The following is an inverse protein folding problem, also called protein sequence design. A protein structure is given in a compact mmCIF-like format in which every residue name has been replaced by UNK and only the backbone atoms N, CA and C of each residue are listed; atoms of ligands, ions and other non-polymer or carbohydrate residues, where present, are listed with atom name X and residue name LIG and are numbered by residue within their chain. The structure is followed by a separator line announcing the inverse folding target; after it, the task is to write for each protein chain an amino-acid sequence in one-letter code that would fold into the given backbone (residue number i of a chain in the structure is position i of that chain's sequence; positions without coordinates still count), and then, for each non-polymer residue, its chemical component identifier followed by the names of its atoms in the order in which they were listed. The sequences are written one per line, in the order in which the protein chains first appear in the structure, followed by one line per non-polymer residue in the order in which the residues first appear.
data_IF_847933321116
#
_entry.id   IF_847933321116
#
_cell.length_a   1.000
_cell.length_b   1.000
_cell.length_c   1.000
_cell.angle_alpha   90.00
_cell.angle_beta   90.00
_cell.angle_gamma   90.00
#
_symmetry.space_group_name_H-M   'P 1'
#
loop_
_entity.id
_entity.type
_entity.pdbx_description
1 polymer ?
#
# COMPACT_ATOMS: atom_id res chain seq x y z
N UNK A 1 24.64 -3.34 -36.31
CA UNK A 1 24.15 -1.80 -36.10
C UNK A 1 23.69 -1.03 -34.89
N UNK A 2 24.16 -0.19 -34.46
CA UNK A 2 24.22 0.54 -32.61
C UNK A 2 22.75 0.70 -32.45
N UNK A 3 22.36 0.27 -31.61
CA UNK A 3 20.98 0.51 -30.73
C UNK A 3 21.58 1.61 -30.13
N UNK A 4 21.76 2.74 -30.16
CA UNK A 4 21.51 4.12 -29.36
C UNK A 4 20.80 4.33 -28.55
N UNK A 5 20.66 4.30 -27.18
CA UNK A 5 20.01 3.96 -25.64
C UNK A 5 20.25 5.88 -25.66
N UNK A 6 18.65 6.08 -26.95
CA UNK A 6 18.30 7.55 -26.33
C UNK A 6 18.48 7.65 -24.57
N UNK A 7 18.78 8.54 -24.24
CA UNK A 7 19.05 8.39 -23.07
C UNK A 7 17.96 9.66 -22.85
N UNK A 8 16.79 9.47 -21.91
CA UNK A 8 15.96 10.19 -21.09
C UNK A 8 16.77 11.55 -20.85
N UNK A 9 16.74 12.31 -22.00
CA UNK A 9 16.91 14.03 -21.89
C UNK A 9 15.65 14.55 -21.04
N UNK A 10 16.26 14.68 -19.74
CA UNK A 10 15.71 16.04 -18.98
C UNK A 10 15.70 17.27 -19.39
N UNK A 11 14.38 17.18 -20.89
CA UNK A 11 14.75 18.59 -21.33
C UNK A 11 14.38 19.78 -20.34
N UNK A 12 15.03 20.37 -19.70
CA UNK A 12 15.24 21.61 -19.00
C UNK A 12 14.23 22.58 -20.27
N UNK A 13 13.20 22.95 -19.64
CA UNK A 13 12.63 24.22 -20.25
C UNK A 13 12.94 25.36 -20.13
N UNK A 14 14.34 25.42 -20.63
CA UNK A 14 15.12 26.58 -20.50
C UNK A 14 14.50 27.56 -21.89
N UNK A 15 14.10 28.90 -21.25
CA UNK A 15 13.47 29.63 -22.57
C UNK A 15 14.17 30.25 -23.21
N UNK A 16 13.61 30.46 -24.47
CA UNK A 16 14.80 31.30 -25.57
C UNK A 16 15.86 32.01 -25.23
N UNK A 17 15.54 32.96 -23.78
CA UNK A 17 16.44 33.73 -23.43
C UNK A 17 17.49 33.11 -22.15
N UNK A 18 17.42 31.58 -22.03
CA UNK A 18 17.95 31.09 -20.63
C UNK A 18 17.10 31.53 -19.24
N UNK A 19 16.49 32.14 -19.95
CA UNK A 19 15.09 32.38 -17.80
C UNK A 19 14.68 31.23 -18.11
N UNK A 20 14.28 30.39 -17.00
CA UNK A 20 13.54 29.60 -16.02
C UNK A 20 11.89 30.33 -16.41
N UNK A 21 10.88 29.26 -16.78
CA UNK A 21 9.72 29.49 -16.67
C UNK A 21 9.10 30.02 -15.65
N UNK A 22 8.49 31.40 -14.80
CA UNK A 22 7.60 31.69 -13.69
C UNK A 22 6.93 31.49 -13.97
N UNK A 23 6.22 30.67 -12.23
CA UNK A 23 4.85 30.50 -12.16
C UNK A 23 4.39 31.31 -10.64
N UNK A 24 3.10 31.91 -10.30
CA UNK A 24 2.43 31.93 -9.01
C UNK A 24 2.41 30.92 -8.10
N UNK A 25 1.84 29.94 -8.95
CA UNK A 25 1.60 28.34 -8.34
C UNK A 25 2.48 27.19 -9.40
N UNK A 26 3.51 26.70 -8.97
CA UNK A 26 3.52 25.16 -9.59
C UNK A 26 2.92 24.17 -8.98
N UNK A 27 1.53 23.65 -9.49
CA UNK A 27 1.26 21.94 -9.39
C UNK A 27 1.65 20.86 -9.43
N UNK A 28 2.29 20.12 -8.60
CA UNK A 28 2.96 18.55 -8.85
C UNK A 28 1.89 17.62 -9.05
N UNK A 29 1.63 16.82 -9.47
CA UNK A 29 0.58 16.32 -9.38
C UNK A 29 1.17 14.92 -9.85
N UNK A 30 1.11 13.88 -8.37
CA UNK A 30 1.53 12.70 -8.22
C UNK A 30 0.77 11.60 -8.90
N UNK A 31 1.16 11.06 -9.85
CA UNK A 31 0.59 10.15 -10.98
C UNK A 31 1.48 8.99 -10.84
N UNK A 32 0.66 7.48 -10.78
CA UNK A 32 1.67 6.19 -11.36
C UNK A 32 1.47 5.95 -12.89
N UNK A 33 2.34 5.59 -13.25
CA UNK A 33 2.82 4.94 -14.50
C UNK A 33 1.32 4.89 -15.42
N UNK A 34 0.35 3.79 -15.14
CA UNK A 34 -0.71 2.65 -15.80
C UNK A 34 -2.03 4.05 -15.20
N UNK A 35 -1.81 5.53 -14.60
CA UNK A 35 -3.02 6.06 -14.73
C UNK A 35 -2.92 7.06 -15.71
N UNK A 36 -3.03 6.61 -16.83
CA UNK A 36 -3.50 7.18 -17.81
C UNK A 36 -4.71 8.34 -17.89
N UNK A 37 -6.18 7.34 -17.67
CA UNK A 37 -7.22 7.86 -17.05
C UNK A 37 -7.23 8.94 -16.47
N UNK A 38 -6.62 8.70 -15.39
CA UNK A 38 -6.88 9.83 -14.29
C UNK A 38 -6.18 11.09 -14.22
N UNK A 39 -4.81 10.89 -15.73
CA UNK A 39 -4.90 12.36 -15.94
C UNK A 39 -5.22 12.68 -16.74
N UNK A 40 -5.68 12.04 -17.89
CA UNK A 40 -7.07 12.38 -19.12
C UNK A 40 -8.15 13.11 -18.22
N UNK A 41 -8.35 12.51 -17.11
CA UNK A 41 -9.69 13.32 -16.29
C UNK A 41 -9.45 14.64 -15.97
N UNK A 42 -8.35 14.94 -15.04
CA UNK A 42 -7.79 16.01 -14.65
C UNK A 42 -7.11 16.98 -16.01
N UNK A 43 -7.12 16.49 -16.91
CA UNK A 43 -6.81 17.55 -18.13
C UNK A 43 -7.90 17.75 -18.58
N UNK A 44 -8.79 17.29 -18.59
CA UNK A 44 -10.26 17.81 -19.03
C UNK A 44 -11.00 18.52 -18.17
N UNK A 45 -10.96 18.39 -16.97
CA UNK A 45 -11.78 19.46 -15.96
C UNK A 45 -10.62 20.23 -15.42
N UNK A 46 -9.77 20.69 -14.27
CA UNK A 46 -9.30 21.86 -13.34
C UNK A 46 -8.53 22.19 -14.41
N UNK A 47 -7.31 21.15 -15.29
CA UNK A 47 -6.32 21.53 -15.27
C UNK A 47 -6.38 22.62 -16.85
N UNK A 48 -7.75 21.58 -17.60
CA UNK A 48 -8.28 22.08 -18.61
C UNK A 48 -9.47 23.53 -18.84
N UNK A 49 -9.43 23.70 -17.31
CA UNK A 49 -9.69 25.23 -17.14
C UNK A 49 -8.95 26.35 -17.21
N UNK A 50 -7.65 25.84 -16.26
CA UNK A 50 -6.66 26.69 -16.21
C UNK A 50 -5.99 26.91 -17.43
N UNK A 51 -6.14 26.33 -18.38
CA UNK A 51 -5.46 26.29 -19.66
C UNK A 51 -6.26 27.36 -20.79
N UNK A 52 -7.24 27.42 -20.41
CA UNK A 52 -8.15 28.31 -20.90
C UNK A 52 -8.81 29.23 -20.59
N UNK A 53 -8.06 29.72 -19.16
CA UNK A 53 -8.59 30.91 -18.07
C UNK A 53 -7.78 32.04 -18.58
N UNK A 54 -7.69 33.04 -19.12
CA UNK A 54 -6.58 33.95 -19.46
C UNK A 54 -5.60 34.80 -18.13
N UNK A 55 -6.02 34.22 -17.54
CA UNK A 55 -5.63 35.28 -15.83
C UNK A 55 -4.30 33.56 -15.23
N UNK A 56 -5.40 32.79 -15.70
CA UNK A 56 -4.36 31.73 -14.89
C UNK A 56 -3.58 30.69 -15.44
N UNK A 57 -3.55 30.81 -17.13
CA UNK A 57 -2.93 30.22 -18.34
C UNK A 57 -1.01 30.14 -17.79
N UNK A 58 -0.64 31.53 -17.29
CA UNK A 58 0.22 31.80 -17.19
C UNK A 58 0.75 31.94 -15.81
N UNK A 59 0.18 32.07 -15.00
CA UNK A 59 -0.44 32.09 -13.45
C UNK A 59 0.76 30.86 -12.51
N UNK A 60 -0.16 29.82 -13.29
CA UNK A 60 -0.57 28.44 -12.80
C UNK A 60 0.77 27.47 -13.60
N UNK A 61 1.46 26.71 -13.05
CA UNK A 61 1.95 25.85 -14.00
C UNK A 61 1.50 24.32 -13.15
N UNK A 62 1.44 23.55 -14.08
CA UNK A 62 0.89 22.05 -13.51
C UNK A 62 1.76 20.58 -14.06
N UNK A 63 2.20 19.94 -13.66
CA UNK A 63 2.91 18.82 -13.69
C UNK A 63 2.85 17.59 -13.30
N UNK A 64 2.53 16.35 -14.15
CA UNK A 64 2.80 15.61 -13.38
C UNK A 64 3.83 14.54 -13.26
N UNK A 65 4.02 13.98 -12.02
CA UNK A 65 5.30 13.70 -11.80
C UNK A 65 4.76 12.05 -11.67
N UNK A 66 5.75 11.39 -12.64
CA UNK A 66 5.92 9.53 -12.64
C UNK A 66 7.15 9.31 -12.51
N UNK A 67 6.86 8.20 -12.29
CA UNK A 67 8.31 7.45 -12.10
C UNK A 67 9.27 6.76 -13.36
N UNK A 68 10.35 7.24 -13.59
CA UNK A 68 10.90 6.52 -14.36
C UNK A 68 11.28 4.98 -15.03
N UNK A 69 11.36 4.42 -14.10
CA UNK A 69 11.36 3.25 -13.90
C UNK A 69 9.82 2.65 -13.86
N UNK A 70 9.24 1.65 -13.94
CA UNK A 70 8.47 0.65 -14.38
C UNK A 70 8.66 -0.10 -13.42
N UNK A 71 8.00 -1.29 -11.74
CA UNK A 71 8.46 -2.43 -11.33
C UNK A 71 8.49 -3.36 -12.12
N UNK A 72 9.72 -4.28 -12.54
CA UNK A 72 9.25 -5.60 -13.17
C UNK A 72 8.88 -6.66 -12.98
N UNK A 73 8.33 -6.45 -11.45
CA UNK A 73 7.68 -7.61 -10.82
C UNK A 73 6.58 -7.55 -10.96
N UNK A 74 5.54 -8.31 -11.54
CA UNK A 74 4.53 -7.97 -11.87
C UNK A 74 3.34 -8.01 -10.16
N UNK A 75 2.41 -7.57 -10.10
CA UNK A 75 1.76 -7.52 -8.54
C UNK A 75 1.47 -8.63 -7.76
N UNK A 76 1.55 -9.30 -8.09
CA UNK A 76 0.86 -10.99 -8.19
C UNK A 76 2.19 -11.87 -7.46
N UNK A 77 3.93 -11.02 -8.07
CA UNK A 77 4.45 -11.70 -7.67
C UNK A 77 5.15 -11.13 -6.49
N UNK A 78 4.60 -9.78 -6.09
CA UNK A 78 5.67 -8.61 -5.19
C UNK A 78 5.26 -9.26 -3.72
N UNK A 79 6.07 -9.13 -2.75
CA UNK A 79 6.14 -9.27 -1.13
C UNK A 79 4.77 -8.54 -0.91
N UNK A 80 4.28 -7.11 -0.86
CA UNK A 80 3.31 -6.62 -1.01
C UNK A 80 2.87 -5.62 -2.67
N UNK A 81 2.10 -5.25 -2.14
CA UNK A 81 1.32 -4.64 -3.73
C UNK A 81 1.68 -3.24 -3.71
N UNK A 82 2.42 -2.85 -2.73
CA UNK A 82 3.26 -1.15 -2.39
C UNK A 82 4.61 -1.27 -3.03
N UNK A 83 5.68 -2.43 -2.50
CA UNK A 83 6.71 -2.70 -3.19
C UNK A 83 6.81 -3.08 -4.35
N UNK A 84 8.47 -3.33 -4.66
CA UNK A 84 9.20 -3.52 -5.73
C UNK A 84 9.90 -5.48 -5.37
N UNK A 85 9.94 -5.77 -4.65
CA UNK A 85 10.53 -6.60 -3.72
C UNK A 85 9.69 -8.25 -4.47
N UNK A 86 10.75 -8.99 -4.63
CA UNK A 86 10.10 -10.13 -5.59
C UNK A 86 9.65 -11.02 -3.91
N UNK A 87 8.83 -11.79 -3.95
CA UNK A 87 8.04 -12.76 -2.96
C UNK A 87 9.59 -13.97 -3.10
N UNK A 88 10.53 -13.48 -2.11
CA UNK A 88 11.53 -14.67 -2.43
C UNK A 88 10.62 -16.15 -1.52
N UNK A 89 10.74 -17.02 -1.82
CA UNK A 89 10.12 -18.42 -1.62
C UNK A 89 11.32 -19.82 -1.86
N UNK A 90 11.97 -19.83 -1.00
CA UNK A 90 13.10 -20.89 -0.95
C UNK A 90 12.60 -21.73 -1.60
N UNK A 91 13.28 -21.93 -3.07
CA UNK A 91 13.60 -22.77 -4.34
C UNK A 91 13.29 -24.32 -3.52
N UNK A 92 13.34 -24.61 -2.90
CA UNK A 92 12.91 -25.99 -2.42
C UNK A 92 11.34 -26.50 -2.36
N UNK A 93 10.80 -25.61 -2.21
CA UNK A 93 8.99 -25.53 -2.16
C UNK A 93 8.38 -25.78 -3.37
N UNK A 94 9.36 -25.06 -4.77
CA UNK A 94 8.53 -24.72 -5.71
C UNK A 94 9.04 -25.74 -6.73
N UNK A 95 9.82 -26.99 -6.68
CA UNK A 95 10.28 -28.00 -7.20
C UNK A 95 8.76 -29.49 -7.22
N UNK A 96 8.65 -28.91 -6.03
CA UNK A 96 8.00 -30.37 -5.34
C UNK A 96 6.19 -30.45 -5.21
N UNK A 97 6.17 -31.18 -6.07
CA UNK A 97 3.92 -30.99 -6.49
C UNK A 97 3.88 -32.08 -5.23
N UNK A 98 4.41 -31.67 -4.17
CA UNK A 98 3.92 -32.75 -3.01
C UNK A 98 3.48 -32.42 -1.96
N UNK A 99 2.44 -32.55 -1.54
CA UNK A 99 1.39 -31.97 -0.41
C UNK A 99 2.36 -31.88 1.04
N UNK A 100 2.15 -30.08 0.74
CA UNK A 100 3.10 -29.80 2.81
C UNK A 100 1.89 -29.82 3.50
N UNK A 101 3.02 -30.94 4.78
CA UNK A 101 2.64 -30.33 6.16
C UNK A 101 3.01 -29.68 6.67
N UNK A 102 2.50 -28.15 7.26
CA UNK A 102 2.52 -27.36 7.89
C UNK A 102 3.27 -27.48 9.06
N UNK A 103 2.85 -29.01 10.29
CA UNK A 103 3.36 -29.09 11.85
C UNK A 103 4.05 -30.42 11.21
N UNK A 104 5.16 -31.19 11.73
CA UNK A 104 6.54 -31.80 11.47
C UNK A 104 7.01 -31.98 12.94
N UNK A 105 6.04 -32.96 13.86
CA UNK A 105 5.88 -33.65 14.89
C UNK A 105 7.96 -34.48 14.90
N UNK A 106 8.90 -33.95 15.34
CA UNK A 106 10.38 -34.67 16.07
C UNK A 106 10.24 -35.81 16.46
N UNK A 107 9.25 -35.44 17.83
CA UNK A 107 8.70 -37.00 18.46
C UNK A 107 7.78 -37.21 19.03
N UNK A 108 6.98 -38.05 18.68
CA UNK A 108 5.24 -38.38 18.55
C UNK A 108 4.84 -38.28 20.15
N UNK A 109 6.43 -39.52 21.21
CA UNK A 109 6.28 -39.58 22.52
C UNK A 109 5.81 -38.36 23.29
N UNK A 110 6.30 -36.69 22.73
CA UNK A 110 6.16 -35.72 23.27
C UNK A 110 5.09 -35.40 23.13
N UNK A 111 3.88 -35.93 22.98
CA UNK A 111 2.22 -35.22 23.10
C UNK A 111 2.00 -35.45 24.37
N UNK A 112 1.16 -34.37 24.96
CA UNK A 112 0.39 -34.44 26.34
C UNK A 112 -1.07 -33.73 26.47
N UNK A 113 -1.42 -34.54 27.60
CA UNK A 113 -2.93 -33.87 27.49
C UNK A 113 -3.04 -32.57 27.82
N UNK A 114 -4.14 -31.34 26.98
CA UNK A 114 -3.66 -29.98 27.18
C UNK A 114 -4.35 -30.01 28.23
N UNK A 115 -4.04 -28.98 29.28
CA UNK A 115 -5.26 -27.87 30.44
C UNK A 115 -6.24 -27.13 29.56
N UNK A 116 -6.48 -27.03 28.42
CA UNK A 116 -7.12 -26.31 27.91
C UNK A 116 -8.11 -26.93 26.66
N UNK A 117 -9.47 -26.86 26.50
CA UNK A 117 -10.55 -27.58 25.53
C UNK A 117 -9.95 -26.67 24.05
N UNK A 118 -9.54 -25.65 24.22
CA UNK A 118 -9.70 -25.08 22.32
C UNK A 118 -7.94 -24.10 22.35
N UNK A 119 -7.47 -24.65 21.53
CA UNK A 119 -6.15 -24.27 21.11
C UNK A 119 -6.06 -23.21 19.80
N UNK A 120 -5.59 -21.74 19.18
CA UNK A 120 -5.60 -21.41 18.10
C UNK A 120 -4.46 -21.33 17.72
N UNK A 121 -4.38 -21.16 16.27
CA UNK A 121 -3.23 -20.76 15.44
C UNK A 121 -3.53 -19.29 14.60
N UNK A 122 -3.06 -18.44 14.20
CA UNK A 122 -3.06 -17.29 13.40
C UNK A 122 -2.32 -17.58 12.66
N UNK A 123 -2.46 -17.27 10.87
CA UNK A 123 -1.11 -17.39 10.10
C UNK A 123 -1.64 -16.35 8.81
N UNK A 124 -0.64 -16.12 7.82
CA UNK A 124 -1.51 -15.14 7.02
C UNK A 124 -0.42 -15.64 5.69
N UNK A 125 -1.42 -15.65 4.45
CA UNK A 125 -0.89 -16.40 2.98
C UNK A 125 -0.41 -15.32 2.08
N UNK A 126 0.90 -15.87 2.02
CA UNK A 126 1.47 -14.84 0.84
C UNK A 126 1.84 -15.27 -0.25
N UNK A 127 0.76 -16.37 -0.50
CA UNK A 127 0.98 -16.71 -2.18
C UNK A 127 -0.80 -17.87 -2.11
N UNK A 128 -1.07 -18.01 -3.26
CA UNK A 128 -2.36 -18.74 -3.22
C UNK A 128 -1.69 -20.46 -2.71
N UNK A 129 -2.45 -20.96 -1.68
CA UNK A 129 -2.12 -22.20 -1.30
C UNK A 129 -3.90 -22.83 -1.31
N UNK A 130 -3.60 -24.15 -2.08
CA UNK A 130 -4.75 -25.14 -1.70
C UNK A 130 -4.56 -26.14 -0.19
N UNK A 131 -5.54 -26.01 0.49
CA UNK A 131 -5.71 -26.49 1.60
C UNK A 131 -6.38 -27.87 0.93
N UNK A 132 -5.40 -29.11 1.71
CA UNK A 132 -5.85 -30.17 1.24
C UNK A 132 -6.37 -31.28 2.13
N UNK A 133 -5.91 -31.38 3.51
CA UNK A 133 -6.00 -32.07 5.01
C UNK A 133 -5.90 -30.87 6.03
N UNK A 134 -6.95 -31.26 7.04
CA UNK A 134 -6.73 -30.52 8.29
C UNK A 134 -6.45 -31.71 9.37
N UNK A 135 -5.42 -31.29 10.42
CA UNK A 135 -5.04 -32.44 10.93
C UNK A 135 -5.00 -31.87 12.54
N UNK A 136 -5.53 -33.37 13.87
CA UNK A 136 -5.45 -33.32 14.88
C UNK A 136 -6.10 -34.43 15.64
N UNK A 137 -6.01 -34.56 16.76
CA UNK A 137 -6.87 -35.66 17.60
C UNK A 137 -8.15 -35.16 17.65
N UNK A 138 -9.22 -33.79 17.49
CA UNK A 138 -10.52 -33.87 17.98
C UNK A 138 -10.94 -32.43 16.79
N UNK A 139 -11.73 -32.02 17.19
CA UNK A 139 -12.52 -31.16 16.27
C UNK A 139 -11.40 -29.70 16.00
N UNK A 140 -11.68 -29.74 14.26
CA UNK A 140 -10.62 -28.41 13.82
C UNK A 140 -11.28 -27.60 12.63
N UNK A 141 -10.90 -26.13 12.88
CA UNK A 141 -11.94 -25.00 12.43
C UNK A 141 -10.92 -24.53 11.33
N UNK A 142 -10.75 -24.53 10.41
CA UNK A 142 -10.44 -23.08 9.38
C UNK A 142 -11.26 -21.77 9.57
N UNK A 143 -10.94 -20.57 10.35
CA UNK A 143 -11.52 -19.36 10.63
C UNK A 143 -10.98 -18.26 9.73
N UNK A 144 -11.66 -17.42 8.77
CA UNK A 144 -11.58 -16.12 8.37
C UNK A 144 -11.54 -15.36 9.63
N UNK A 145 -10.50 -14.25 9.10
CA UNK A 145 -10.56 -12.97 9.80
C UNK A 145 -11.84 -12.26 10.37
N UNK A 146 -12.64 -12.19 11.48
CA UNK A 146 -13.67 -11.27 11.53
C UNK A 146 -15.23 -12.05 10.73
N UNK A 147 -15.25 -13.57 11.02
CA UNK A 147 -16.53 -14.99 10.20
C UNK A 147 -16.40 -15.47 11.41
N UNK A 148 -17.76 -16.02 11.74
CA UNK A 148 -18.50 -16.79 12.74
C UNK A 148 -18.38 -17.76 11.96
N UNK A 149 -18.35 -18.17 10.71
CA UNK A 149 -18.98 -19.46 10.26
C UNK A 149 -17.11 -20.51 9.87
N UNK A 150 -16.82 -21.23 10.22
CA UNK A 150 -15.78 -22.14 9.80
C UNK A 150 -15.87 -21.88 7.93
N UNK A 151 -14.33 -21.67 7.49
CA UNK A 151 -14.55 -22.04 6.16
C UNK A 151 -14.50 -23.28 5.67
N UNK A 152 -13.61 -24.23 6.89
CA UNK A 152 -13.35 -25.52 6.55
C UNK A 152 -13.73 -25.93 8.00
N UNK A 153 -14.12 -27.33 8.27
CA UNK A 153 -14.14 -28.06 9.67
C UNK A 153 -14.13 -29.61 9.59
N UNK A 154 -12.93 -29.78 10.05
CA UNK A 154 -12.83 -31.31 10.44
C UNK A 154 -13.18 -32.19 11.61
N UNK A 155 -14.00 -32.88 11.73
CA UNK A 155 -14.35 -33.37 13.31
C UNK A 155 -13.84 -35.17 13.53
N UNK A 156 -13.07 -35.52 14.57
CA UNK A 156 -12.24 -36.67 14.49
C UNK A 156 -12.99 -37.49 15.57
N UNK A 157 -13.51 -38.83 15.43
CA UNK A 157 -13.98 -39.39 16.15
C UNK A 157 -13.28 -40.76 16.65
N UNK A 158 -13.87 -41.64 17.78
CA UNK A 158 -13.36 -42.91 17.13
C UNK A 158 -13.60 -44.10 15.98
N UNK A 159 -14.82 -43.84 15.31
CA UNK A 159 -15.23 -44.40 14.00
C UNK A 159 -14.51 -43.67 13.16
N UNK A 160 -14.10 -42.38 13.16
CA UNK A 160 -13.53 -41.55 12.13
C UNK A 160 -12.22 -41.12 12.43
N UNK A 161 -10.90 -41.74 12.68
CA UNK A 161 -9.79 -40.78 13.30
C UNK A 161 -9.11 -40.43 11.87
N UNK A 162 -8.86 -40.92 11.06
CA UNK A 162 -8.18 -40.25 10.21
C UNK A 162 -7.00 -41.20 9.21
N UNK A 163 -6.10 -40.45 8.95
CA UNK A 163 -4.84 -40.89 8.49
C UNK A 163 -3.41 -40.40 9.71
N UNK A 164 -3.09 -41.22 10.00
CA UNK A 164 -1.75 -40.86 11.07
C UNK A 164 -0.82 -40.33 9.85
N UNK A 165 0.00 -39.34 9.90
CA UNK A 165 1.00 -39.39 9.23
C UNK A 165 1.75 -38.12 10.17
N UNK A 166 3.35 -38.12 10.36
CA UNK A 166 4.39 -38.01 11.29
C UNK A 166 3.88 -37.62 12.66
N UNK A 167 3.16 -38.69 12.99
CA UNK A 167 2.13 -38.35 14.56
C UNK A 167 1.19 -38.00 14.94
N UNK A 168 0.84 -36.73 13.73
CA UNK A 168 -0.73 -36.64 13.65
C UNK A 168 -1.53 -37.07 12.96
N UNK A 169 -3.20 -36.93 13.08
CA UNK A 169 -4.19 -37.76 12.71
C UNK A 169 -4.54 -36.10 11.38
N UNK A 170 -5.29 -37.05 10.47
CA UNK A 170 -5.13 -35.97 9.28
C UNK A 170 -6.74 -36.53 8.48
N UNK A 171 -7.33 -35.67 8.02
CA UNK A 171 -8.82 -36.19 7.31
C UNK A 171 -8.34 -34.78 6.65
N UNK A 172 -8.88 -35.83 4.88
CA UNK A 172 -9.12 -34.78 3.85
C UNK A 172 -10.38 -33.87 4.18
N UNK A 173 -10.17 -32.63 3.38
CA UNK A 173 -11.20 -31.88 3.74
C UNK A 173 -11.64 -31.38 2.12
N UNK A 174 -13.07 -30.70 1.58
CA UNK A 174 -12.97 -30.13 0.60
C UNK A 174 -11.93 -28.94 0.41
N UNK A 175 -11.26 -29.40 -0.90
CA UNK A 175 -10.17 -28.58 -1.67
C UNK A 175 -10.38 -26.92 -1.61
N UNK A 176 -10.10 -25.89 -0.66
CA UNK A 176 -10.22 -24.35 -1.07
C UNK A 176 -8.99 -24.19 -0.73
N UNK A 177 -8.97 -23.14 -1.66
CA UNK A 177 -8.16 -22.08 -2.86
C UNK A 177 -7.95 -21.17 -1.12
N UNK A 178 -6.96 -20.71 -0.60
CA UNK A 178 -6.66 -19.64 0.12
C UNK A 178 -5.85 -18.45 -0.57
N UNK A 179 -6.71 -17.43 -1.07
CA UNK A 179 -5.80 -16.65 -1.69
C UNK A 179 -4.74 -15.92 -1.07
N UNK A 180 -4.03 -14.81 -1.39
CA UNK A 180 -3.03 -14.33 -1.36
C UNK A 180 -3.59 -13.40 -0.09
N UNK A 181 -2.94 -12.99 1.09
CA UNK A 181 -3.22 -12.02 1.68
C UNK A 181 -4.37 -12.35 2.62
N UNK A 182 -4.94 -13.90 2.25
CA UNK A 182 -5.85 -14.50 3.43
C UNK A 182 -4.89 -14.37 5.55
N UNK A 183 -6.08 -13.98 5.75
CA UNK A 183 -5.79 -14.08 7.02
C UNK A 183 -7.05 -15.18 8.12
N UNK A 184 -6.28 -15.90 8.28
CA UNK A 184 -6.70 -16.90 8.98
C UNK A 184 -6.27 -17.75 10.46
N UNK A 185 -7.30 -18.33 10.96
CA UNK A 185 -6.98 -18.97 12.42
C UNK A 185 -7.78 -20.14 12.46
N UNK A 186 -6.70 -21.07 12.94
CA UNK A 186 -6.70 -23.09 12.90
C UNK A 186 -7.23 -22.85 14.67
N UNK A 187 -8.41 -23.61 14.81
CA UNK A 187 -9.20 -23.41 16.44
C UNK A 187 -8.94 -24.78 16.16
N UNK A 188 -8.52 -25.30 17.03
CA UNK A 188 -8.37 -27.21 17.81
C UNK A 188 -9.47 -26.94 19.03
N UNK A 189 -10.79 -27.86 19.27
CA UNK A 189 -11.90 -27.49 20.29
C UNK A 189 -11.96 -29.22 20.44
N UNK A 190 -11.93 -29.20 21.81
CA UNK A 190 -12.16 -30.15 22.66
C UNK A 190 -13.93 -30.31 23.14
N UNK A 191 -14.50 -31.05 23.52
CA UNK A 191 -15.83 -31.35 24.36
C UNK A 191 -15.12 -31.18 25.95
N UNK A 192 -14.06 -32.10 25.99
CA UNK A 192 -13.39 -32.95 26.74
C UNK A 192 -12.12 -32.18 27.58
N UNK A 193 -11.93 -31.70 28.16
CA UNK A 193 -10.20 -30.46 28.21
C UNK A 193 -9.46 -31.80 28.52
N UNK A 194 -9.78 -33.45 28.49
CA UNK A 194 -8.61 -34.54 28.66
C UNK A 194 -9.13 -34.76 27.50
N UNK A 195 -9.50 -34.44 26.41
CA UNK A 195 -9.31 -35.15 25.17
C UNK A 195 -8.22 -34.25 23.99
N UNK A 196 -7.98 -33.04 24.44
CA UNK A 196 -6.78 -32.38 23.27
C UNK A 196 -5.97 -32.71 23.50
N UNK A 197 -4.99 -33.55 22.37
CA UNK A 197 -3.66 -33.22 22.98
C UNK A 197 -2.32 -32.37 22.23
N UNK A 198 -1.85 -31.68 22.92
CA UNK A 198 -0.49 -30.71 22.35
C UNK A 198 0.64 -31.04 22.99
N UNK A 199 1.96 -30.68 21.63
CA UNK A 199 2.95 -31.28 21.58
C UNK A 199 3.35 -29.85 21.88
N UNK A 200 4.49 -29.55 22.10
CA UNK A 200 5.30 -28.21 23.18
C UNK A 200 6.09 -27.23 21.52
N UNK A 201 5.62 -26.29 21.60
CA UNK A 201 5.76 -25.02 20.33
C UNK A 201 7.17 -25.57 19.95
N UNK A 202 8.08 -25.83 21.43
CA UNK A 202 9.66 -25.50 20.70
C UNK A 202 10.18 -26.64 20.49
N UNK A 203 9.23 -27.93 20.31
CA UNK A 203 9.23 -29.78 19.87
C UNK A 203 8.70 -29.56 18.40
N UNK A 204 8.42 -28.65 17.77
CA UNK A 204 7.39 -28.33 16.61
C UNK A 204 8.55 -27.61 15.99
N UNK A 205 8.41 -27.96 14.40
CA UNK A 205 9.27 -27.39 13.64
C UNK A 205 7.67 -27.80 12.73
N UNK A 206 7.12 -26.13 12.44
CA UNK A 206 6.20 -25.30 11.90
C UNK A 206 6.84 -25.41 9.86
N UNK A 207 6.64 -25.59 8.93
CA UNK A 207 6.56 -25.73 7.79
C UNK A 207 6.07 -24.50 6.92
N UNK A 208 6.50 -23.61 6.77
CA UNK A 208 5.98 -22.20 6.30
C UNK A 208 5.58 -22.24 4.65
N UNK A 209 6.44 -23.49 4.43
CA UNK A 209 6.22 -23.96 2.64
C UNK A 209 7.33 -22.96 2.30
N UNK A 210 8.24 -22.76 2.09
CA UNK A 210 9.60 -22.06 2.38
C UNK A 210 8.83 -20.43 2.12
N UNK A 211 7.97 -19.79 3.07
CA UNK A 211 7.85 -18.91 3.52
C UNK A 211 6.22 -17.72 2.53
N UNK A 212 5.82 -19.28 2.16
CA UNK A 212 4.13 -18.92 1.59
C UNK A 212 3.03 -18.88 2.23
N UNK A 213 3.59 -19.29 3.76
CA UNK A 213 2.70 -18.88 4.65
C UNK A 213 3.69 -18.16 6.05
N UNK A 214 2.74 -17.19 6.52
CA UNK A 214 3.35 -15.95 7.57
C UNK A 214 2.83 -16.69 8.91
N UNK A 215 3.14 -16.75 9.66
CA UNK A 215 2.26 -17.60 11.33
C UNK A 215 3.15 -16.13 12.07
N UNK A 216 1.78 -16.14 12.61
CA UNK A 216 1.97 -14.32 13.81
C UNK A 216 2.06 -15.67 14.93
N UNK A 217 2.76 -14.70 15.47
CA UNK A 217 3.22 -14.45 17.00
C UNK A 217 2.67 -12.79 17.07
N UNK A 218 1.88 -12.98 18.75
CA UNK A 218 2.01 -11.40 19.42
C UNK A 218 0.69 -11.20 20.27
N UNK A 219 0.91 -10.70 21.76
CA UNK A 219 0.36 -10.40 22.36
C UNK A 219 -1.01 -10.96 23.11
N UNK A 220 -0.94 -10.61 24.16
CA UNK A 220 -2.40 -11.24 25.03
C UNK A 220 -3.44 -10.27 24.55
N UNK A 221 -4.84 -10.80 24.16
CA UNK A 221 -5.92 -10.28 23.80
C UNK A 221 -6.32 -9.94 22.35
N UNK A 222 -7.84 -10.89 22.11
CA UNK A 222 -8.54 -10.45 21.53
C UNK A 222 -9.35 -11.64 20.78
N UNK A 223 -9.41 -12.56 21.68
CA UNK A 223 -9.91 -14.20 20.87
C UNK A 223 -10.40 -14.62 22.52
N UNK A 224 -11.60 -15.39 22.18
CA UNK A 224 -12.09 -16.09 23.21
C UNK A 224 -11.22 -17.32 23.96
N UNK A 225 -10.27 -17.84 22.64
CA UNK A 225 -9.19 -19.15 22.49
C UNK A 225 -7.96 -18.75 22.86
N UNK A 226 -7.01 -19.39 23.62
CA UNK A 226 -5.82 -19.49 23.97
C UNK A 226 -4.65 -19.53 22.36
N UNK A 227 -3.64 -18.53 22.19
CA UNK A 227 -2.93 -19.03 21.12
C UNK A 227 -1.99 -20.05 21.23
N UNK A 228 -1.80 -21.07 20.05
CA UNK A 228 -0.84 -22.17 20.39
C UNK A 228 0.67 -21.84 20.66
N UNK A 229 0.72 -20.59 20.10
CA UNK A 229 2.68 -20.23 20.19
C UNK A 229 2.73 -19.29 21.05
N UNK A 230 1.70 -18.52 22.48
CA UNK A 230 2.15 -18.46 23.47
C UNK A 230 1.37 -19.42 24.55
N UNK A 231 1.00 -20.10 24.82
CA UNK A 231 0.73 -21.03 24.85
C UNK A 231 1.52 -22.52 24.70
N UNK A 232 2.41 -23.29 26.09
CA UNK A 232 3.32 -24.09 25.80
C UNK A 232 2.84 -25.68 25.00
N UNK A 233 1.97 -25.24 23.95
CA UNK A 233 1.26 -26.39 23.06
C UNK A 233 0.60 -25.99 21.67
N UNK A 234 0.87 -27.08 20.34
CA UNK A 234 0.45 -27.12 19.36
C UNK A 234 -0.58 -28.64 19.31
N UNK A 235 -1.83 -28.16 18.67
CA UNK A 235 -2.89 -29.53 18.88
C UNK A 235 -2.90 -30.00 17.39
N UNK A 236 -2.06 -29.64 16.52
CA UNK A 236 -2.50 -30.03 14.97
C UNK A 236 -1.87 -28.79 13.90
N UNK A 237 -2.28 -29.17 12.88
CA UNK A 237 -2.27 -28.43 11.56
C UNK A 237 -2.89 -29.12 10.30
N UNK A 238 -2.03 -28.18 9.21
CA UNK A 238 -2.75 -28.81 7.96
C UNK A 238 -2.07 -29.06 6.79
N UNK A 239 -2.22 -29.79 5.69
CA UNK A 239 -1.58 -29.88 4.90
C UNK A 239 -1.81 -28.86 3.43
N UNK A 240 -0.86 -28.89 2.71
CA UNK A 240 -2.01 -27.85 1.81
C UNK A 240 -0.58 -28.28 0.32
N UNK A 241 -0.85 -27.37 -1.34
CA UNK A 241 -0.05 -27.47 -2.54
C UNK A 241 -0.10 -26.08 -2.46
N UNK A 242 0.72 -25.32 -3.36
CA UNK A 242 1.02 -24.35 -3.55
C UNK A 242 0.42 -24.31 -5.21
N UNK A 243 -0.57 -22.88 -5.42
CA UNK A 243 -1.00 -22.75 -6.22
C UNK A 243 -0.29 -21.89 -7.29
N UNK A 244 -0.29 -22.23 -8.53
CA UNK A 244 0.20 -21.66 -9.65
C UNK A 244 1.14 -20.68 -9.97
N UNK A 245 2.67 -21.37 -10.38
CA UNK A 245 3.15 -20.67 -10.39
C UNK A 245 3.90 -20.70 -12.41
N UNK A 246 3.94 -19.15 -13.02
CA UNK A 246 3.66 -19.21 -14.41
C UNK A 246 4.83 -17.93 -14.59
N UNK A 247 6.19 -18.04 -14.37
CA UNK A 247 7.06 -17.57 -14.66
C UNK A 247 7.12 -17.29 -16.53
N UNK A 248 6.30 -16.61 -16.81
CA UNK A 248 6.24 -15.89 -18.28
C UNK A 248 6.25 -14.41 -17.92
N UNK A 249 7.65 -13.88 -17.96
CA UNK A 249 7.69 -12.18 -17.79
C UNK A 249 7.44 -11.52 -18.92
N UNK A 250 6.54 -10.70 -19.65
CA UNK A 250 6.40 -9.24 -20.28
C UNK A 250 6.12 -8.28 -19.97
N UNK A 251 7.13 -7.45 -20.15
CA UNK A 251 7.01 -5.87 -19.34
C UNK A 251 6.05 -5.61 -20.53
N UNK A 252 5.12 -5.38 -20.85
CA UNK A 252 3.55 -4.84 -21.87
C UNK A 252 3.30 -3.46 -21.05
N UNK A 253 4.58 -2.24 -21.02
CA UNK A 253 3.83 -1.31 -20.39
C UNK A 253 4.29 -0.16 -21.08
N UNK A 254 6.04 0.15 -21.15
CA UNK A 254 6.88 1.46 -21.67
C UNK A 254 6.15 2.12 -23.10
N UNK A 255 5.51 1.66 -24.05
CA UNK A 255 5.21 2.52 -25.29
C UNK A 255 4.14 3.02 -25.33
N UNK A 256 3.19 3.12 -24.13
CA UNK A 256 2.09 4.32 -24.23
C UNK A 256 2.21 5.36 -23.88
N UNK A 257 3.19 5.41 -22.36
CA UNK A 257 3.53 6.60 -21.33
C UNK A 257 4.50 7.64 -22.44
N UNK A 258 5.32 7.38 -23.18
CA UNK A 258 6.70 7.87 -24.19
C UNK A 258 5.55 8.80 -25.11
N UNK A 259 4.82 7.77 -25.42
CA UNK A 259 3.90 8.60 -26.73
C UNK A 259 2.64 9.44 -25.94
N UNK A 260 2.11 9.29 -24.27
CA UNK A 260 1.33 10.44 -23.89
C UNK A 260 2.39 11.53 -23.72
N UNK A 261 3.75 11.40 -23.07
CA UNK A 261 4.67 12.90 -22.46
C UNK A 261 4.64 13.27 -23.68
N UNK A 262 5.08 13.00 -24.95
CA UNK A 262 5.43 13.72 -26.42
C UNK A 262 4.33 14.68 -27.14
N UNK A 263 2.67 14.02 -26.59
CA UNK A 263 1.94 14.48 -27.24
C UNK A 263 1.32 15.77 -25.99
N UNK A 264 1.72 15.41 -24.76
CA UNK A 264 1.09 16.61 -23.51
C UNK A 264 2.10 17.55 -22.81
N UNK A 265 3.21 16.75 -22.89
CA UNK A 265 4.44 17.59 -22.67
C UNK A 265 4.36 18.40 -20.84
N UNK A 266 3.50 17.91 -20.14
CA UNK A 266 2.73 17.87 -19.06
C UNK A 266 3.30 17.15 -17.54
N UNK A 267 4.54 16.29 -18.25
CA UNK A 267 4.80 15.17 -17.26
C UNK A 267 6.30 15.25 -17.29
N UNK A 268 6.89 14.92 -16.04
CA UNK A 268 7.99 15.40 -15.29
C UNK A 268 8.39 13.66 -14.90
N UNK A 269 9.59 12.75 -15.47
CA UNK A 269 9.89 11.49 -15.26
C UNK A 269 10.93 11.76 -14.08
N UNK A 270 10.24 11.25 -12.91
CA UNK A 270 11.67 10.98 -12.07
C UNK A 270 12.36 10.17 -11.75
N UNK A 271 13.95 10.06 -11.89
CA UNK A 271 14.56 8.82 -11.56
C UNK A 271 14.49 7.88 -10.14
N UNK A 272 13.86 7.18 -10.27
CA UNK A 272 12.56 6.42 -9.55
C UNK A 272 11.96 5.20 -10.06
N UNK A 273 11.86 4.12 -9.40
CA UNK A 273 10.87 3.02 -9.67
C UNK A 273 9.82 3.31 -9.02
N UNK A 274 8.60 3.38 -9.62
CA UNK A 274 7.20 3.80 -9.20
C UNK A 274 6.32 3.22 -9.10
N UNK A 275 6.38 2.54 -7.63
CA UNK A 275 5.79 2.02 -6.74
C UNK A 275 4.87 2.89 -5.01
N UNK A 276 4.04 2.79 -4.84
CA UNK A 276 3.80 3.44 -3.44
C UNK A 276 5.11 3.60 -2.47
N UNK A 277 5.55 2.50 -2.32
CA UNK A 277 6.89 2.49 -0.99
C UNK A 277 7.75 3.69 -1.75
N UNK A 278 7.81 4.06 -2.53
CA UNK A 278 8.94 4.98 -3.37
C UNK A 278 8.06 6.25 -3.34
N UNK A 279 6.77 6.77 -3.11
CA UNK A 279 6.46 8.01 -3.47
C UNK A 279 7.16 9.38 -2.92
N UNK A 280 7.55 9.34 -1.59
CA UNK A 280 8.16 10.41 -1.13
C UNK A 280 9.47 10.48 -2.00
N UNK A 281 10.44 9.18 -2.37
CA UNK A 281 11.41 9.70 -2.82
C UNK A 281 11.33 10.18 -4.46
N UNK A 282 9.77 9.80 -4.73
CA UNK A 282 9.59 10.38 -6.30
C UNK A 282 9.47 12.09 -6.15
N UNK A 283 8.80 11.88 -5.30
CA UNK A 283 8.01 13.31 -4.49
C UNK A 283 9.39 14.50 -4.40
N UNK A 284 10.38 13.80 -3.63
CA UNK A 284 11.52 14.69 -3.27
C UNK A 284 12.84 15.16 -4.62
N UNK A 285 12.36 13.82 -5.85
CA UNK A 285 13.01 14.40 -6.63
C UNK A 285 12.78 15.39 -7.50
N UNK A 286 11.05 14.91 -7.70
CA UNK A 286 10.33 16.10 -8.31
C UNK A 286 10.54 17.56 -7.36
N UNK A 287 10.92 18.22 -6.26
CA UNK A 287 11.65 19.03 -5.79
C UNK A 287 12.75 19.56 -6.10
N UNK A 288 13.46 18.52 -6.37
CA UNK A 288 14.84 18.68 -7.03
C UNK A 288 14.54 19.28 -8.42
N UNK A 289 14.11 18.82 -9.27
CA UNK A 289 13.76 19.31 -10.90
C UNK A 289 12.77 21.08 -10.97
N UNK A 290 11.74 20.87 -10.04
CA UNK A 290 10.60 22.06 -9.69
C UNK A 290 12.42 23.28 -9.21
N UNK A 291 12.60 22.91 -8.31
CA UNK A 291 13.73 24.30 -7.97
C UNK A 291 14.47 24.63 -9.16
N UNK A 292 15.31 23.63 -10.45
CA UNK A 292 16.35 23.90 -10.87
C UNK A 292 16.03 24.04 -12.54
N UNK A 293 14.37 23.71 -12.84
CA UNK A 293 13.40 23.88 -14.39
C UNK A 293 12.29 24.75 -13.98
N UNK A 294 11.85 25.67 -12.91
CA UNK A 294 11.40 26.72 -12.85
C UNK A 294 11.54 27.49 -11.37
N UNK A 295 10.90 28.72 -12.14
CA UNK A 295 11.29 29.88 -10.98
C UNK A 295 9.20 29.54 -10.65
N UNK A 296 9.13 30.23 -9.08
CA UNK A 296 8.03 29.62 -8.63
C UNK A 296 7.68 30.25 -7.37
N UNK A 297 6.74 30.92 -6.77
CA UNK A 297 6.52 31.43 -5.50
C UNK A 297 6.01 30.19 -4.71
N UNK A 298 5.10 29.30 -5.21
CA UNK A 298 4.48 28.41 -4.17
C UNK A 298 4.54 26.99 -4.85
N UNK A 299 4.51 25.97 -4.38
CA UNK A 299 4.29 24.65 -4.65
C UNK A 299 3.16 23.99 -4.34
N UNK A 300 2.35 23.86 -5.24
CA UNK A 300 0.86 22.85 -4.66
C UNK A 300 1.39 21.33 -4.76
N UNK A 301 1.41 20.57 -3.77
CA UNK A 301 1.19 19.36 -4.03
C UNK A 301 0.01 18.39 -4.11
N UNK A 302 -0.51 17.16 -5.01
CA UNK A 302 -1.90 17.17 -5.11
C UNK A 302 -1.76 15.29 -5.90
N UNK A 303 -2.58 14.23 -5.88
CA UNK A 303 -2.81 13.36 -6.35
C UNK A 303 -3.43 13.30 -7.68
N UNK A 304 -3.42 12.55 -8.48
CA UNK A 304 -4.14 12.53 -9.32
C UNK A 304 -5.73 11.90 -9.39
N UNK A 305 -6.36 11.28 -8.43
CA UNK A 305 -7.70 11.18 -8.08
C UNK A 305 -8.36 12.40 -7.32
N UNK A 306 -7.78 13.70 -7.76
CA UNK A 306 -8.02 14.54 -6.45
C UNK A 306 -8.33 15.99 -7.50
N UNK A 307 -9.30 16.59 -7.22
CA UNK A 307 -9.97 18.04 -7.20
C UNK A 307 -9.41 18.99 -7.14
N UNK A 308 -9.03 19.83 -7.57
CA UNK A 308 -8.10 21.11 -7.25
C UNK A 308 -9.28 22.15 -7.71
N UNK A 309 -10.21 23.09 -6.41
CA UNK A 309 -10.19 24.01 -7.00
C UNK A 309 -9.29 25.71 -7.08
N UNK A 310 -9.16 26.00 -8.03
CA UNK A 310 -7.74 26.85 -8.41
C UNK A 310 -8.64 28.03 -8.23
N UNK A 311 -9.57 28.61 -8.59
CA UNK A 311 -10.32 29.91 -8.20
C UNK A 311 -10.05 30.57 -6.76
N UNK A 312 -10.58 28.98 -5.85
CA UNK A 312 -10.48 29.05 -3.97
C UNK A 312 -8.92 29.20 -3.65
N UNK A 313 -8.24 28.33 -4.30
CA UNK A 313 -6.67 28.26 -3.49
C UNK A 313 -6.14 29.94 -4.22
N UNK A 314 -6.20 30.25 -5.35
CA UNK A 314 -5.31 31.68 -5.96
C UNK A 314 -6.23 32.75 -5.48
N UNK A 315 -7.05 32.64 -4.82
CA UNK A 315 -7.80 34.06 -4.41
C UNK A 315 -7.59 33.81 -2.66
N UNK A 316 -7.52 32.76 -1.58
CA UNK A 316 -6.92 32.47 -0.82
C UNK A 316 -5.39 32.66 -0.64
N UNK A 317 -4.46 32.75 -1.66
CA UNK A 317 -3.36 33.09 -1.58
C UNK A 317 -3.09 34.56 -1.77
N UNK A 318 -3.76 35.59 -2.61
CA UNK A 318 -3.97 36.86 -2.87
C UNK A 318 -4.78 37.17 -1.58
N UNK A 319 -5.77 36.92 -0.81
CA UNK A 319 -6.61 37.88 0.17
C UNK A 319 -5.60 37.76 1.53
N UNK A 320 -4.82 36.62 2.03
CA UNK A 320 -4.42 36.23 2.88
C UNK A 320 -2.66 36.82 2.90
N UNK A 321 -2.01 37.07 1.68
CA UNK A 321 -1.05 37.48 1.12
C UNK A 321 -0.11 36.15 1.35
N UNK A 322 -0.51 34.93 1.27
CA UNK A 322 0.59 33.84 1.82
C UNK A 322 1.89 33.13 1.07
N UNK A 323 2.31 34.20 -0.12
CA UNK A 323 3.53 34.85 -0.67
C UNK A 323 4.83 34.61 0.46
N UNK A 324 4.57 34.02 1.35
CA UNK A 324 5.71 34.43 2.35
C UNK A 324 6.37 32.98 2.37
N UNK A 325 7.53 33.12 2.75
CA UNK A 325 8.92 32.25 3.04
C UNK A 325 8.45 31.46 4.25
N UNK A 326 9.19 30.28 4.50
CA UNK A 326 8.47 29.09 5.81
C UNK A 326 7.26 29.06 5.99
N UNK A 327 6.30 28.76 4.83
CA UNK A 327 4.69 28.68 4.58
C UNK A 327 4.74 27.51 4.43
N UNK A 328 3.33 26.84 5.10
CA UNK A 328 3.20 25.89 4.73
C UNK A 328 2.03 25.56 4.90
N UNK A 329 0.91 25.11 3.80
CA UNK A 329 -0.36 24.95 3.60
C UNK A 329 -1.26 23.39 3.72
N UNK A 330 -2.26 23.19 4.30
CA UNK A 330 -2.99 21.83 4.09
C UNK A 330 -3.97 21.92 5.62
N UNK A 331 -4.32 20.47 5.53
CA UNK A 331 -5.34 20.23 6.63
C UNK A 331 -4.18 19.19 7.47
N UNK A 332 -3.99 19.58 8.79
CA UNK A 332 -2.71 18.88 9.41
C UNK A 332 -3.85 17.95 9.96
N UNK A 333 -3.02 17.20 10.65
CA UNK A 333 -3.84 15.90 11.21
C UNK A 333 -2.70 16.27 12.63
N UNK A 334 -3.05 15.97 13.88
CA UNK A 334 -2.47 15.93 15.00
C UNK A 334 -2.44 14.96 15.69
N UNK A 335 -1.58 13.94 16.53
CA UNK A 335 -2.07 12.90 17.10
C UNK A 335 -2.53 11.70 16.56
N UNK A 336 -1.88 11.56 15.44
CA UNK A 336 -2.69 10.06 15.00
C UNK A 336 -1.24 8.82 15.44
N UNK A 337 -0.26 9.51 15.84
CA UNK A 337 0.40 9.02 17.09
C UNK A 337 0.83 9.71 17.91
N UNK A 338 1.01 9.39 19.06
CA UNK A 338 2.07 10.10 20.03
C UNK A 338 3.19 10.97 19.85
N UNK A 339 3.74 10.24 19.09
CA UNK A 339 5.52 10.83 18.36
C UNK A 339 5.45 11.07 17.08
N UNK A 340 4.36 11.47 16.41
CA UNK A 340 4.46 11.92 15.11
C UNK A 340 4.32 13.31 14.78
N UNK A 341 5.18 14.19 14.38
CA UNK A 341 5.25 15.35 13.91
C UNK A 341 3.53 15.37 13.22
N UNK A 342 3.21 16.74 13.16
CA UNK A 342 1.80 17.37 12.24
C UNK A 342 2.30 17.09 10.67
N UNK A 343 1.45 16.51 10.51
CA UNK A 343 1.57 16.01 8.42
C UNK A 343 0.48 17.07 7.97
N UNK A 344 0.64 17.24 7.05
CA UNK A 344 -1.05 17.63 6.26
C UNK A 344 -1.86 16.22 5.63
N UNK A 345 -2.98 16.09 5.37
CA UNK A 345 -3.62 15.03 4.55
C UNK A 345 -2.78 14.74 3.07
N UNK A 346 -2.82 13.52 2.93
CA UNK A 346 -2.38 13.75 1.51
C UNK A 346 -3.42 13.99 0.10
N UNK A 347 -4.23 14.12 0.78
CA UNK A 347 -5.42 14.95 -0.61
C UNK A 347 -4.86 16.47 -1.54
N UNK A 348 -3.41 17.00 -0.61
CA UNK A 348 -2.66 18.34 -0.72
C UNK A 348 -2.35 19.27 0.11
N UNK A 349 -1.41 19.83 -0.34
CA UNK A 349 -0.65 21.20 0.42
C UNK A 349 -0.15 21.62 -0.49
N UNK A 350 0.05 22.98 -0.15
CA UNK A 350 0.83 24.84 -0.66
C UNK A 350 2.37 24.41 0.08
N UNK A 351 3.12 24.41 -0.37
CA UNK A 351 4.33 24.95 0.25
C UNK A 351 5.12 26.10 -0.44
N UNK A 352 5.98 26.74 0.29
CA UNK A 352 6.32 28.20 -0.09
C UNK A 352 7.75 27.64 -0.64
N UNK A 353 8.42 28.36 -1.97
CA UNK A 353 9.81 27.90 -2.91
C UNK A 353 10.67 27.50 -1.55
N UNK A 354 11.19 28.37 -0.81
CA UNK A 354 12.36 28.07 0.19
C UNK A 354 12.16 26.74 0.66
N UNK A 355 10.83 26.39 1.14
CA UNK A 355 10.73 25.03 2.21
C UNK A 355 11.53 23.96 0.84
N UNK A 356 10.64 24.39 -0.53
CA UNK A 356 10.96 23.44 -1.63
C UNK A 356 12.49 22.99 -1.24
N UNK A 357 13.09 24.43 -1.43
CA UNK A 357 14.37 24.70 -2.03
C UNK A 357 15.12 23.63 -1.04
N UNK A 358 15.48 23.73 0.50
CA UNK A 358 15.53 23.27 1.45
C UNK A 358 15.42 21.74 1.45
N UNK A 359 14.04 21.20 0.76
CA UNK A 359 13.87 19.57 0.61
C UNK A 359 14.88 18.99 -0.54
N UNK A 360 14.76 20.06 -1.71
CA UNK A 360 15.47 19.62 -3.06
C UNK A 360 17.10 19.61 -2.21
N UNK A 361 17.24 20.30 -1.72
CA UNK A 361 19.48 20.37 -1.47
C UNK A 361 19.37 19.00 -0.45
N UNK A 362 18.52 18.60 0.10
CA UNK A 362 18.87 18.02 1.09
C UNK A 362 18.42 16.29 0.88
N UNK A 363 17.61 16.42 -0.31
CA UNK A 363 16.98 15.03 -0.85
C UNK A 363 17.30 13.75 -0.35
N UNK A 364 18.89 13.84 -0.55
CA UNK A 364 19.91 12.70 -0.37
C UNK A 364 20.25 12.11 1.07
N UNK A 365 19.95 13.08 2.25
CA UNK A 365 19.98 13.36 3.19
C UNK A 365 18.81 12.51 4.05
N UNK A 366 17.51 13.13 3.66
CA UNK A 366 16.09 12.73 3.89
C UNK A 366 16.13 11.38 4.08
N UNK A 367 15.55 10.63 4.98
CA UNK A 367 14.68 9.37 4.70
C UNK A 367 13.07 8.93 4.53
N UNK A 368 13.10 8.25 3.44
CA UNK A 368 11.73 8.17 3.27
C UNK A 368 11.07 7.43 4.16
N UNK A 369 10.16 7.81 4.21
CA UNK A 369 9.08 6.71 5.25
C UNK A 369 7.95 6.17 4.93
N UNK A 370 7.20 5.17 5.12
CA UNK A 370 5.51 4.78 5.16
C UNK A 370 5.15 6.15 4.85
N UNK A 371 4.49 6.32 3.96
CA UNK A 371 3.32 7.70 3.40
C UNK A 371 4.31 8.31 2.91
N UNK A 372 3.85 9.36 1.63
CA UNK A 372 4.75 10.78 1.43
C UNK A 372 3.93 12.21 2.18
N UNK A 373 3.31 11.95 3.14
CA UNK A 373 2.85 13.31 3.93
C UNK A 373 2.84 12.83 5.24
N UNK A 374 3.15 11.75 5.76
CA UNK A 374 4.18 11.11 6.95
C UNK A 374 6.05 11.67 7.01
N UNK A 375 6.11 11.21 5.87
CA UNK A 375 7.55 11.80 5.31
C UNK A 375 8.14 13.37 5.24
N UNK A 376 6.72 13.85 4.72
CA UNK A 376 6.64 15.71 4.93
C UNK A 376 6.71 16.18 6.13
N UNK A 377 5.72 15.55 6.90
CA UNK A 377 5.64 15.73 8.19
C UNK A 377 7.06 15.67 9.53
N UNK A 378 7.77 14.63 9.00
CA UNK A 378 9.13 14.33 9.85
C UNK A 378 10.21 15.39 8.95
N UNK A 379 10.14 15.71 7.96
CA UNK A 379 10.74 16.58 7.08
C UNK A 379 10.98 17.50 7.67
N UNK A 380 9.62 18.27 7.72
CA UNK A 380 9.15 19.91 7.93
C UNK A 380 9.37 20.16 9.32
N UNK A 381 9.26 18.89 10.27
CA UNK A 381 9.84 19.16 12.22
C UNK A 381 11.15 19.35 11.90
N UNK A 382 12.11 19.07 10.66
CA UNK A 382 13.51 19.93 11.19
C UNK A 382 13.49 21.11 10.87
N UNK A 383 12.78 21.78 10.17
CA UNK A 383 13.19 23.12 9.36
C UNK A 383 11.59 23.82 10.19
N UNK A 384 10.27 23.33 10.78
CA UNK A 384 9.64 23.95 11.56
C UNK A 384 9.31 25.16 11.09
N UNK A 385 8.53 24.89 9.88
CA UNK A 385 7.44 26.18 9.20
C UNK A 385 6.50 26.57 9.73
N UNK A 386 5.82 27.92 9.28
CA UNK A 386 4.51 28.21 9.70
C UNK A 386 3.33 27.68 8.98
N UNK A 387 2.47 26.82 9.73
CA UNK A 387 1.58 26.19 9.68
C UNK A 387 0.29 27.09 9.31
N UNK A 388 -0.31 26.87 8.23
CA UNK A 388 -1.55 27.14 7.69
C UNK A 388 -2.35 26.54 7.83
N UNK A 389 -3.23 26.01 9.16
CA UNK A 389 -4.33 25.10 9.11
C UNK A 389 -5.72 25.08 8.59
N UNK A 390 -6.06 24.96 7.31
CA UNK A 390 -7.27 25.11 6.44
C UNK A 390 -8.08 23.57 6.01
N UNK A 391 -9.71 23.81 6.85
CA UNK A 391 -9.74 22.30 6.88
C UNK A 391 -10.63 22.54 4.83
N UNK A 392 -10.25 23.36 4.38
CA UNK A 392 -10.86 23.27 3.02
C UNK A 392 -10.19 22.34 2.43
N UNK A 393 -8.85 21.74 2.67
CA UNK A 393 -8.37 20.52 2.40
C UNK A 393 -9.29 18.86 2.66
N UNK A 394 -9.79 18.71 2.15
CA UNK A 394 -10.48 17.35 2.05
C UNK A 394 -9.71 16.05 2.52
N UNK A 395 -10.09 15.66 4.03
CA UNK A 395 -8.82 14.04 3.64
C UNK A 395 -9.53 12.69 3.73
N UNK A 396 -11.21 13.40 3.49
CA UNK A 396 -11.94 12.16 3.19
C UNK A 396 -12.54 11.77 1.01
N UNK A 397 -13.02 10.99 1.44
CA UNK A 397 -13.42 10.45 -0.03
C UNK A 397 -14.70 11.33 -0.59
N UNK A 398 -14.93 11.77 0.53
CA UNK A 398 -16.64 12.34 0.36
C UNK A 398 -16.71 14.08 -0.03
N UNK A 399 -16.71 14.09 -1.32
CA UNK A 399 -17.57 15.49 -1.86
C UNK A 399 -18.92 16.20 -1.20
N UNK A 400 -18.75 17.01 0.07
CA UNK A 400 -19.82 17.67 0.61
C UNK A 400 -20.26 18.73 -0.25
N UNK A 401 -21.78 18.73 -0.40
CA UNK A 401 -22.69 19.89 -1.09
C UNK A 401 -22.52 21.12 -0.34
N UNK A 402 -21.87 21.17 0.46
CA UNK A 402 -22.04 22.54 1.42
C UNK A 402 -20.59 23.14 1.40
N UNK A 403 -19.70 22.74 0.96
CA UNK A 403 -18.51 23.62 0.62
C UNK A 403 -18.51 24.52 -0.92
N UNK A 404 -19.32 25.70 -1.06
CA UNK A 404 -19.23 26.96 -1.59
C UNK A 404 -19.55 26.69 -3.16
N UNK A 405 -21.05 26.62 -3.70
CA UNK A 405 -21.18 26.86 -5.07
C UNK A 405 -22.13 28.66 -5.27
N UNK A 406 -22.32 29.30 -6.14
CA UNK A 406 -23.08 29.16 -7.04
C UNK A 406 -23.68 28.78 -8.58
N UNK A 407 -24.43 27.61 -8.75
CA UNK A 407 -25.19 27.55 -9.92
C UNK A 407 -24.69 27.71 -11.41
N UNK A 408 -24.39 26.98 -11.89
CA UNK A 408 -24.38 26.54 -13.55
C UNK A 408 -22.86 26.62 -14.48
N UNK A 409 -22.24 25.18 -14.24
CA UNK A 409 -21.90 24.44 -15.49
C UNK A 409 -21.23 23.47 -14.42
N UNK A 410 -21.71 22.33 -13.81
CA UNK A 410 -21.22 21.37 -13.79
C UNK A 410 -21.53 20.23 -14.69
N UNK A 411 -20.53 19.99 -15.34
CA UNK A 411 -20.89 18.18 -15.82
C UNK A 411 -21.21 17.20 -15.28
N UNK A 412 -21.95 16.53 -15.24
CA UNK A 412 -22.95 15.14 -14.81
C UNK A 412 -21.50 13.73 -14.03
N UNK A 413 -20.37 14.63 -14.16
CA UNK A 413 -19.60 13.16 -13.84
C UNK A 413 -19.49 12.52 -12.35
N UNK A 414 -20.02 13.89 -11.13
CA UNK A 414 -20.05 13.97 -10.21
C UNK A 414 -21.32 13.25 -9.74
N UNK A 415 -22.00 12.41 -10.42
CA UNK A 415 -23.32 11.82 -10.19
C UNK A 415 -22.78 10.00 -9.72
N UNK A 416 -23.23 9.73 -9.31
CA UNK A 416 -23.17 8.19 -8.65
C UNK A 416 -24.20 7.59 -9.83
N UNK A 417 -22.89 6.40 -10.54
CA UNK A 417 -23.68 5.69 -11.49
C UNK A 417 -22.17 4.19 -11.96
N UNK A 418 -22.98 3.57 -11.19
CA UNK A 418 -21.77 2.19 -11.23
C UNK A 418 -21.05 1.35 -9.89
N UNK A 419 -22.43 0.57 -10.06
CA UNK A 419 -22.48 -1.14 -10.25
C UNK A 419 -20.44 -1.30 -9.05
N UNK A 420 -20.97 -2.26 -7.80
CA UNK A 420 -20.31 -3.39 -7.37
C UNK A 420 -18.93 -3.06 -7.07
N UNK A 421 -18.71 -2.80 -5.94
CA UNK A 421 -17.34 -3.71 -5.22
C UNK A 421 -15.79 -3.33 -5.97
N UNK A 422 -15.10 -2.18 -5.22
CA UNK A 422 -13.99 -2.83 -4.29
C UNK A 422 -13.50 -1.43 -3.79
N UNK A 423 -13.50 -1.15 -2.37
CA UNK A 423 -12.83 0.15 -1.83
C UNK A 423 -11.18 0.29 -2.31
N UNK A 424 -11.12 1.22 -2.98
CA UNK A 424 -9.35 1.57 -3.41
C UNK A 424 -9.21 2.49 -1.94
N UNK A 425 -7.98 2.36 -0.86
CA UNK A 425 -7.15 3.02 -0.40
C UNK A 425 -7.88 3.94 0.93
N UNK A 426 -7.80 2.96 1.88
CA UNK A 426 -7.85 3.46 3.43
C UNK A 426 -6.12 4.20 3.75
N UNK A 427 -6.24 5.20 4.35
CA UNK A 427 -4.66 5.14 5.09
C UNK A 427 -4.23 3.70 5.71
N UNK A 428 -3.21 3.14 5.57
CA UNK A 428 -2.88 2.03 5.56
C UNK A 428 -2.02 2.16 7.38
N UNK A 429 -3.24 1.09 7.98
CA UNK A 429 -3.09 1.50 9.29
C UNK A 429 -1.55 0.72 10.14
N UNK A 430 -1.01 2.07 10.31
CA UNK A 430 0.24 1.98 10.84
C UNK A 430 -0.23 1.33 12.16
N UNK A 431 0.32 0.25 12.01
CA UNK A 431 0.28 -0.71 13.25
C UNK A 431 1.25 -1.70 13.03
N UNK A 432 2.21 -2.08 13.55
CA UNK A 432 3.52 -2.28 12.93
C UNK A 432 5.21 -2.24 13.32
N UNK A 433 5.16 -1.50 14.43
CA UNK A 433 6.21 -1.33 14.78
C UNK A 433 6.66 -1.11 16.29
N UNK A 434 6.68 -2.44 16.44
CA UNK A 434 7.42 -2.67 17.84
C UNK A 434 7.56 -4.12 17.74
#
# INVERSE_FOLDING_TARGET
QSAETLTFIVVAAVGHDGALPFYDVLVGVLSARHHYELRQAIRETWLGYIRRHPRFQHRVGVKFIVGKHGCPIPEEDREDPYSCSLLNFTELALGQSSEIEMVKVVDPSLLFPSEVSSIALDFKVLHPVVITRLGTNVTVKLMQLDQEEAVVTARFSAISTGTLLNGVWYKPVEQFILPKGFEGTLVWESLDSAGLTSVNSSSVQLNDGGGVLKFSSIAEGMLPHRSALGFPGLAGGFTFNIYGFSTSWGSAGGRSLEQESLRHRDMVFVDVVDTYRNVPTKLLQFYKWSVGNADFNLLLKTDDDCYIDVDAVLTKIDQKELKRSNFWWGNFRQSWAPCLPAFACGSGYVASRDLVQWLASNAEKLKAYQGEDVSMGIWMAAVGPQKYQDAGWLCEKECYWTCFPPLSTLPRSCTSSGTGNRPVGTPVDVLGAN
#
